data_IF_883272633585
#
_entry.id   IF_883272633585
#
_cell.length_a   1.000
_cell.length_b   1.000
_cell.length_c   1.000
_cell.angle_alpha   90.00
_cell.angle_beta   90.00
_cell.angle_gamma   90.00
#
_symmetry.space_group_name_H-M   'P 1'
#
loop_
_entity.id
_entity.type
_entity.pdbx_description
1 polymer ?
#
# COMPACT_ATOMS: atom_id res chain seq x y z
N UNK A 1 13.12 -38.65 12.39
CA UNK A 1 12.82 -36.99 12.10
C UNK A 1 12.01 -35.97 11.83
N UNK A 2 10.91 -36.45 12.80
CA UNK A 2 9.60 -34.67 12.07
C UNK A 2 10.47 -33.74 11.60
N UNK A 3 10.19 -33.44 10.28
CA UNK A 3 10.59 -31.91 10.05
C UNK A 3 10.27 -31.42 10.39
N UNK A 4 10.78 -30.17 11.20
CA UNK A 4 10.67 -29.27 11.91
C UNK A 4 9.63 -28.58 10.80
N UNK A 5 8.19 -27.59 10.97
CA UNK A 5 7.65 -26.56 10.41
C UNK A 5 8.64 -25.24 10.17
N UNK A 6 8.98 -25.04 9.05
CA UNK A 6 9.69 -23.63 8.68
C UNK A 6 8.66 -22.27 8.92
N UNK A 7 9.09 -21.73 10.00
CA UNK A 7 8.87 -20.07 9.43
C UNK A 7 7.44 -19.95 8.20
N UNK A 8 7.77 -19.63 7.62
CA UNK A 8 7.88 -19.69 5.91
C UNK A 8 6.43 -20.72 5.54
N UNK A 9 7.13 -22.03 5.80
CA UNK A 9 5.56 -23.01 6.15
C UNK A 9 4.55 -22.91 6.46
N UNK A 10 4.65 -22.36 7.80
CA UNK A 10 3.28 -21.80 9.14
C UNK A 10 3.19 -20.58 8.14
N UNK A 11 3.72 -19.86 8.02
CA UNK A 11 2.88 -18.75 7.41
C UNK A 11 1.91 -18.55 6.39
N UNK A 12 2.32 -19.71 5.12
CA UNK A 12 1.69 -20.10 4.20
C UNK A 12 0.31 -20.71 4.30
N UNK A 13 0.77 -21.65 6.08
CA UNK A 13 -0.62 -22.46 6.00
C UNK A 13 -1.90 -21.10 6.87
N UNK A 14 -1.30 -20.19 7.62
CA UNK A 14 -1.91 -19.50 8.28
C UNK A 14 -2.69 -18.82 7.11
N UNK A 15 -2.66 -18.28 6.20
CA UNK A 15 -2.64 -17.16 5.14
C UNK A 15 -3.85 -18.34 4.43
N UNK A 16 -3.44 -19.42 4.22
CA UNK A 16 -4.42 -20.34 3.16
C UNK A 16 -5.78 -20.82 3.98
N UNK A 17 -5.41 -20.74 4.87
CA UNK A 17 -6.66 -21.23 5.78
C UNK A 17 -7.90 -19.90 6.29
N UNK A 18 -7.08 -18.77 5.87
CA UNK A 18 -7.94 -17.44 5.66
C UNK A 18 -8.37 -17.06 4.48
N UNK A 19 -7.68 -17.88 3.18
CA UNK A 19 -7.68 -17.34 1.88
C UNK A 19 -9.27 -16.64 1.40
N UNK A 20 -10.57 -17.26 1.85
CA UNK A 20 -11.82 -17.28 1.29
C UNK A 20 -12.27 -16.73 2.44
N UNK A 21 -11.56 -16.19 3.36
CA UNK A 21 -12.55 -15.64 5.02
C UNK A 21 -11.83 -14.39 4.98
N UNK A 22 -12.90 -13.09 4.75
CA UNK A 22 -11.91 -11.39 4.95
C UNK A 22 -12.46 -11.26 6.53
N UNK A 23 -13.29 -11.99 7.01
CA UNK A 23 -12.97 -11.53 8.63
C UNK A 23 -11.90 -12.03 9.31
N UNK A 24 -11.61 -13.77 8.81
CA UNK A 24 -10.56 -14.02 8.61
C UNK A 24 -8.95 -13.66 8.60
N UNK A 25 -8.86 -12.95 8.01
CA UNK A 25 -8.12 -11.99 7.20
C UNK A 25 -7.84 -10.96 7.55
N UNK A 26 -8.66 -10.22 8.35
CA UNK A 26 -8.13 -9.11 9.35
C UNK A 26 -7.95 -9.84 10.84
N UNK A 27 -8.17 -10.67 11.32
CA UNK A 27 -8.55 -11.52 12.29
C UNK A 27 -6.97 -11.72 12.47
N UNK A 28 -6.27 -12.21 11.43
CA UNK A 28 -5.00 -12.74 10.87
C UNK A 28 -3.92 -11.53 11.02
N UNK A 29 -4.12 -10.45 10.02
CA UNK A 29 -4.12 -8.80 9.89
C UNK A 29 -3.90 -8.09 11.32
N UNK A 30 -5.01 -8.44 12.72
CA UNK A 30 -4.82 -8.33 13.82
C UNK A 30 -3.43 -8.89 14.61
N UNK A 31 -3.68 -10.28 14.73
CA UNK A 31 -2.61 -11.00 15.72
C UNK A 31 -1.57 -10.83 14.89
N UNK A 32 -0.34 -10.36 13.71
CA UNK A 32 0.29 -10.32 13.45
C UNK A 32 0.82 -8.90 14.20
N UNK A 33 0.66 -7.81 14.64
CA UNK A 33 0.94 -6.50 15.52
C UNK A 33 0.48 -7.44 16.89
N UNK A 34 0.13 -8.35 17.57
CA UNK A 34 0.51 -8.51 19.17
C UNK A 34 0.97 -9.40 19.60
N UNK A 35 2.20 -9.86 18.24
CA UNK A 35 3.62 -10.43 18.31
C UNK A 35 3.46 -12.64 18.41
N UNK A 36 4.21 -13.25 18.62
CA UNK A 36 4.53 -14.35 18.50
C UNK A 36 3.64 -14.90 20.20
N UNK A 37 4.29 -14.26 21.21
CA UNK A 37 3.57 -14.61 22.74
C UNK A 37 1.89 -14.06 22.79
N UNK A 38 1.66 -13.06 21.95
CA UNK A 38 0.45 -12.21 22.43
C UNK A 38 0.65 -10.70 23.16
N UNK A 39 1.72 -10.46 23.54
CA UNK A 39 2.35 -9.40 24.18
C UNK A 39 3.34 -8.50 23.27
N UNK A 40 2.78 -7.57 22.56
CA UNK A 40 3.76 -6.72 21.27
C UNK A 40 2.95 -5.34 21.82
N UNK A 41 3.26 -4.49 22.96
CA UNK A 41 2.87 -3.49 23.00
C UNK A 41 3.48 -2.49 22.44
N UNK A 42 5.00 -2.59 21.73
CA UNK A 42 5.58 -1.30 21.18
C UNK A 42 5.01 -1.68 19.76
N UNK A 43 4.36 -2.50 18.86
CA UNK A 43 3.40 -2.94 17.47
C UNK A 43 1.98 -2.47 17.42
N UNK A 44 1.34 -2.30 18.79
CA UNK A 44 -0.24 -1.90 19.09
C UNK A 44 -0.46 -0.89 18.17
N UNK A 45 0.39 0.27 18.26
CA UNK A 45 -0.04 1.82 17.41
C UNK A 45 0.10 1.46 16.27
N UNK A 46 0.74 0.57 15.36
CA UNK A 46 1.33 0.77 13.90
C UNK A 46 0.12 -0.17 13.19
N UNK A 47 -0.37 -0.96 14.13
CA UNK A 47 -1.52 -2.08 13.68
C UNK A 47 -2.83 -0.97 13.18
N UNK A 48 -3.45 0.32 13.96
CA UNK A 48 -4.26 1.31 13.03
C UNK A 48 -4.47 1.74 11.42
N UNK A 49 -3.29 1.97 10.91
CA UNK A 49 -3.07 2.23 9.74
C UNK A 49 -3.25 0.42 8.94
N UNK A 50 -3.13 -0.19 9.07
CA UNK A 50 -3.15 -1.86 8.68
C UNK A 50 -4.53 -2.40 8.46
N UNK A 51 -5.06 -1.69 9.56
CA UNK A 51 -6.80 -2.75 9.87
C UNK A 51 -7.49 -1.81 9.26
N UNK A 52 -7.34 -0.40 9.40
CA UNK A 52 -7.98 0.77 8.34
C UNK A 52 -8.18 0.51 7.12
N UNK A 53 -6.84 0.29 6.50
CA UNK A 53 -7.13 -0.46 5.08
C UNK A 53 -7.69 -1.32 4.73
N UNK A 54 -7.38 -2.88 5.84
CA UNK A 54 -7.92 -3.85 5.56
C UNK A 54 -9.72 -3.86 5.74
N UNK A 55 -9.81 -2.98 6.57
CA UNK A 55 -11.50 -2.47 6.45
C UNK A 55 -12.12 -2.20 5.60
N UNK A 56 -11.50 -1.14 4.81
CA UNK A 56 -11.74 -0.56 3.13
C UNK A 56 -11.84 -1.94 2.35
N UNK A 57 -10.81 -2.61 2.42
CA UNK A 57 -10.79 -3.45 1.42
C UNK A 57 -11.92 -4.66 1.27
N UNK A 58 -12.22 -4.88 3.12
CA UNK A 58 -13.61 -5.77 2.87
C UNK A 58 -14.77 -5.45 2.80
N UNK A 59 -14.91 -4.15 3.12
CA UNK A 59 -16.31 -3.10 3.14
C UNK A 59 -16.50 -3.08 1.12
N UNK A 60 -15.06 -3.10 0.65
CA UNK A 60 -15.28 -2.64 -1.03
C UNK A 60 -15.76 -3.78 -1.43
N UNK A 61 -15.73 -5.20 -0.82
CA UNK A 61 -15.74 -6.07 -1.48
C UNK A 61 -14.70 -7.19 -2.31
N UNK A 62 -13.70 -6.43 -2.14
CA UNK A 62 -12.19 -6.49 -3.05
C UNK A 62 -11.50 -7.41 -2.37
N UNK A 63 -11.81 -8.36 -1.07
CA UNK A 63 -11.21 -9.90 -0.33
C UNK A 63 -12.53 -11.30 -0.79
N UNK A 64 -13.99 -10.80 -0.92
CA UNK A 64 -14.67 -11.36 -1.32
C UNK A 64 -14.18 -12.91 -1.84
N UNK A 65 -14.71 -14.61 -2.00
CA UNK A 65 -14.04 -15.37 -2.26
C UNK A 65 -14.32 -15.27 -3.93
N UNK A 66 -13.33 -15.74 -4.49
CA UNK A 66 -12.96 -15.81 -6.64
C UNK A 66 -14.44 -16.63 -7.00
N UNK A 67 -15.18 -17.25 -6.24
CA UNK A 67 -15.91 -18.10 -6.70
C UNK A 67 -17.38 -17.85 -6.26
N UNK A 68 -18.01 -16.98 -5.61
CA UNK A 68 -19.22 -16.45 -5.30
C UNK A 68 -19.74 -15.59 -6.26
N UNK A 69 -21.12 -15.58 -5.71
CA UNK A 69 -22.26 -14.60 -6.84
C UNK A 69 -21.39 -12.98 -6.89
N UNK A 70 -20.42 -13.03 -6.12
CA UNK A 70 -19.91 -11.51 -6.28
C UNK A 70 -18.86 -11.29 -5.92
N UNK A 71 -17.46 -12.12 -6.94
CA UNK A 71 -16.78 -12.29 -6.83
C UNK A 71 -15.33 -11.07 -6.30
N UNK A 72 -15.00 -11.25 -5.17
CA UNK A 72 -13.50 -10.45 -5.06
C UNK A 72 -12.82 -10.55 -6.29
N UNK A 73 -11.51 -9.16 -6.46
CA UNK A 73 -10.57 -9.02 -7.30
C UNK A 73 -9.71 -10.04 -6.96
N UNK A 74 -8.91 -11.10 -7.67
CA UNK A 74 -7.83 -11.77 -7.62
C UNK A 74 -6.49 -10.86 -7.14
N UNK A 75 -6.34 -9.86 -8.08
CA UNK A 75 -5.42 -8.97 -7.79
C UNK A 75 -5.04 -8.61 -5.98
N UNK A 76 -6.48 -8.06 -5.90
CA UNK A 76 -6.54 -7.26 -4.20
C UNK A 76 -6.08 -8.45 -3.33
N UNK A 77 -6.61 -9.80 -3.53
CA UNK A 77 -6.80 -11.02 -2.82
C UNK A 77 -5.35 -11.25 -2.54
N UNK A 78 -4.61 -10.82 -3.91
CA UNK A 78 -3.27 -11.82 -4.03
C UNK A 78 -1.82 -10.98 -3.23
N UNK A 79 -2.56 -9.11 -3.17
CA UNK A 79 -1.83 -8.45 -2.51
C UNK A 79 -1.96 -7.75 -1.49
N UNK A 80 -2.91 -8.65 -0.61
CA UNK A 80 -3.63 -8.80 0.76
C UNK A 80 -2.77 -10.34 1.28
N UNK A 81 -2.84 -10.93 0.40
CA UNK A 81 -2.13 -12.45 0.89
C UNK A 81 -0.50 -12.32 1.03
N UNK A 82 -0.13 -11.61 0.45
CA UNK A 82 2.01 -11.38 0.41
C UNK A 82 1.78 -10.42 1.38
N UNK A 83 1.17 -9.47 1.89
CA UNK A 83 1.37 -8.63 2.98
C UNK A 83 1.16 -9.56 4.25
N UNK A 84 -0.04 -10.33 4.22
CA UNK A 84 -0.68 -11.31 5.59
C UNK A 84 0.73 -12.07 5.74
N UNK A 85 1.31 -12.53 4.66
CA UNK A 85 2.09 -14.05 4.26
C UNK A 85 3.75 -12.97 5.24
N UNK A 86 3.96 -12.52 4.56
CA UNK A 86 5.34 -11.62 5.20
C UNK A 86 5.28 -11.22 6.20
N UNK A 87 4.03 -10.51 7.34
CA UNK A 87 3.93 -10.14 8.41
C UNK A 87 3.91 -11.87 9.86
N UNK A 88 3.40 -12.36 9.03
CA UNK A 88 2.92 -14.08 9.58
C UNK A 88 4.66 -14.86 10.23
N UNK A 89 5.29 -14.36 9.08
CA UNK A 89 6.36 -15.06 8.67
C UNK A 89 7.62 -14.49 9.89
N UNK A 90 7.49 -13.35 9.89
CA UNK A 90 7.98 -12.56 10.80
C UNK A 90 8.03 -12.91 12.46
N UNK A 91 6.79 -12.55 12.31
CA UNK A 91 6.30 -13.27 13.53
C UNK A 91 6.38 -14.25 14.27
N UNK A 92 6.47 -15.32 13.14
CA UNK A 92 6.76 -16.82 13.36
C UNK A 92 8.42 -16.78 14.24
N UNK A 93 9.34 -16.60 12.86
CA UNK A 93 10.59 -16.18 13.17
C UNK A 93 11.10 -16.07 14.26
N UNK A 94 10.36 -14.73 14.54
CA UNK A 94 10.26 -14.11 16.15
C UNK A 94 9.63 -14.58 17.47
N UNK A 95 9.20 -16.43 16.87
CA UNK A 95 9.14 -16.89 18.13
C UNK A 95 9.69 -17.92 18.02
N UNK A 96 10.68 -17.84 17.48
CA UNK A 96 11.42 -18.79 17.49
C UNK A 96 11.51 -19.91 16.49
N UNK A 97 10.19 -20.07 15.59
CA UNK A 97 10.46 -21.29 14.21
C UNK A 97 11.50 -21.13 13.26
N UNK A 98 11.58 -22.12 12.95
CA UNK A 98 12.77 -22.35 11.91
C UNK A 98 13.19 -22.14 10.53
N UNK A 99 14.20 -21.69 10.32
CA UNK A 99 14.41 -21.27 8.80
C UNK A 99 14.88 -20.08 8.66
N UNK A 100 15.65 -20.08 7.40
CA UNK A 100 15.62 -18.53 7.10
C UNK A 100 14.52 -17.79 6.86
N UNK A 101 14.50 -15.99 6.17
CA UNK A 101 13.42 -15.37 6.35
C UNK A 101 13.60 -15.79 4.60
N UNK A 102 12.35 -15.79 3.92
CA UNK A 102 11.77 -16.39 2.63
C UNK A 102 11.96 -15.37 1.62
N UNK A 103 11.79 -13.79 1.92
CA UNK A 103 12.19 -12.97 1.26
C UNK A 103 12.70 -11.56 2.17
N UNK A 104 13.60 -10.82 1.07
CA UNK A 104 13.83 -9.28 1.69
C UNK A 104 12.86 -8.56 2.14
N UNK A 105 11.56 -8.73 2.08
CA UNK A 105 10.32 -7.90 2.78
C UNK A 105 10.42 -8.29 3.94
N UNK A 106 10.51 -9.99 4.26
CA UNK A 106 10.17 -10.76 5.90
C UNK A 106 12.04 -10.29 6.36
N UNK A 107 12.48 -9.95 5.71
CA UNK A 107 13.84 -9.14 6.84
C UNK A 107 13.47 -7.67 7.22
N UNK A 108 12.81 -6.88 6.27
CA UNK A 108 12.13 -5.49 6.53
C UNK A 108 11.19 -5.82 7.81
N UNK A 109 10.25 -6.89 7.51
CA UNK A 109 9.50 -7.39 9.11
C UNK A 109 10.19 -7.53 10.79
N UNK A 110 11.15 -8.13 10.18
CA UNK A 110 12.10 -8.49 11.42
C UNK A 110 13.27 -7.14 11.62
N UNK A 111 13.54 -6.32 11.06
CA UNK A 111 13.65 -5.22 11.58
C UNK A 111 12.87 -4.37 12.28
N UNK A 112 11.63 -4.36 11.56
CA UNK A 112 10.02 -3.30 12.62
C UNK A 112 10.25 -4.23 13.58
N UNK A 113 9.90 -5.53 13.59
CA UNK A 113 9.94 -6.59 14.92
C UNK A 113 10.71 -6.08 16.22
N UNK A 114 12.01 -5.74 15.58
CA UNK A 114 13.22 -5.17 16.78
C UNK A 114 13.03 -3.89 17.17
N UNK A 115 12.92 -3.31 16.33
CA UNK A 115 13.04 -1.13 16.14
C UNK A 115 11.37 -0.98 15.13
N UNK A 116 10.68 -0.83 16.00
CA UNK A 116 9.38 -0.54 15.57
C UNK A 116 8.90 0.66 15.32
N UNK A 117 9.40 1.16 14.52
CA UNK A 117 9.67 2.73 14.25
C UNK A 117 8.48 3.23 13.21
N UNK A 118 8.19 4.06 12.55
CA UNK A 118 7.46 4.59 11.37
C UNK A 118 7.82 4.30 10.30
N UNK A 119 9.40 4.28 10.11
CA UNK A 119 9.98 4.07 9.08
C UNK A 119 9.86 2.85 8.87
N UNK A 120 10.30 2.55 9.66
CA UNK A 120 10.82 0.73 9.79
C UNK A 120 9.14 -0.07 9.25
N UNK A 121 8.13 0.26 9.98
CA UNK A 121 7.08 -0.25 9.56
C UNK A 121 6.71 0.12 8.04
N UNK A 122 6.87 1.37 7.40
CA UNK A 122 6.57 1.73 5.96
C UNK A 122 7.60 0.74 5.21
N UNK A 123 8.96 0.72 5.62
CA UNK A 123 9.65 0.13 4.99
C UNK A 123 8.92 -1.63 4.86
N UNK A 124 8.85 -2.18 6.10
CA UNK A 124 8.23 -3.66 5.30
C UNK A 124 6.71 -3.62 5.10
N UNK A 125 5.84 -3.11 5.46
CA UNK A 125 4.33 -2.96 4.63
C UNK A 125 4.68 -2.48 3.53
N UNK A 126 5.48 -1.40 2.68
CA UNK A 126 5.05 -1.40 1.51
C UNK A 126 6.34 -1.99 0.32
N UNK A 127 7.51 -2.34 1.40
CA UNK A 127 8.16 -3.57 0.52
C UNK A 127 7.29 -4.90 0.28
N UNK A 128 6.46 -5.20 1.39
CA UNK A 128 5.03 -6.04 0.99
C UNK A 128 4.35 -5.74 -0.26
N UNK A 129 3.95 -4.81 -0.23
CA UNK A 129 2.83 -4.28 -0.93
C UNK A 129 3.58 -4.15 -2.14
N UNK A 130 4.72 -3.91 -2.92
CA UNK A 130 5.64 -3.52 -3.68
C UNK A 130 5.93 -4.57 -4.32
N UNK A 131 6.27 -5.53 -3.93
CA UNK A 131 6.81 -7.22 -4.08
C UNK A 131 5.48 -7.50 -4.89
N UNK A 132 4.36 -7.59 -4.20
CA UNK A 132 2.95 -8.30 -4.63
C UNK A 132 2.31 -7.46 -6.00
N UNK A 133 2.68 -6.39 -6.10
CA UNK A 133 2.35 -5.43 -7.35
C UNK A 133 3.22 -5.99 -8.49
N UNK A 134 4.87 -5.91 -8.48
CA UNK A 134 5.52 -6.41 -9.20
C UNK A 134 5.31 -7.56 -9.77
N UNK A 135 5.05 -8.81 -8.89
CA UNK A 135 4.40 -10.50 -9.11
C UNK A 135 3.65 -10.38 -9.68
N UNK A 136 2.09 -9.47 -9.56
CA UNK A 136 1.08 -10.07 -9.86
C UNK A 136 0.48 -8.78 -10.98
N UNK A 137 1.82 -8.42 -11.69
CA UNK A 137 1.16 -7.20 -12.87
C UNK A 137 0.24 -8.17 -13.86
N UNK A 138 0.24 -9.08 -14.06
CA UNK A 138 -0.32 -10.04 -15.11
C UNK A 138 -1.65 -10.03 -14.82
N UNK A 139 -1.86 -10.21 -13.42
CA UNK A 139 -3.40 -10.40 -12.84
C UNK A 139 -4.08 -9.02 -12.65
N UNK A 140 -3.36 -7.85 -12.44
CA UNK A 140 -3.64 -6.43 -12.72
C UNK A 140 -3.87 -5.91 -13.99
N UNK A 141 -3.79 -6.13 -15.31
CA UNK A 141 -3.60 -6.07 -16.50
C UNK A 141 -5.27 -6.90 -17.13
N UNK A 142 -5.66 -7.65 -16.24
CA UNK A 142 -7.27 -8.40 -16.33
C UNK A 142 -7.74 -7.72 -16.03
N UNK A 143 -8.01 -6.66 -15.00
CA UNK A 143 -8.72 -5.77 -14.13
C UNK A 143 -9.44 -4.85 -15.15
N UNK A 144 -10.78 -4.37 -14.77
CA UNK A 144 -11.11 -3.17 -15.25
C UNK A 144 -10.40 -1.86 -15.83
N UNK A 145 -10.39 -0.99 -16.66
CA UNK A 145 -9.53 0.03 -16.56
C UNK A 145 -9.54 0.93 -15.70
N UNK A 146 -10.74 1.11 -14.69
CA UNK A 146 -11.19 2.11 -13.88
C UNK A 146 -10.31 0.94 -12.41
N UNK A 147 -10.63 0.06 -11.90
CA UNK A 147 -9.86 -0.62 -11.24
C UNK A 147 -7.66 -0.01 -11.35
N UNK A 148 -7.37 -0.77 -12.73
CA UNK A 148 -6.26 -0.58 -12.95
C UNK A 148 -5.78 1.03 -12.81
N UNK A 149 -6.27 1.85 -13.40
CA UNK A 149 -6.23 3.30 -12.66
C UNK A 149 -6.26 3.38 -10.88
N UNK A 150 -6.86 2.47 -10.28
CA UNK A 150 -7.26 3.12 -8.80
C UNK A 150 -6.07 2.33 -8.22
N UNK A 151 -5.61 1.13 -8.75
CA UNK A 151 -4.44 0.37 -8.79
C UNK A 151 -3.13 1.62 -8.94
N UNK A 152 -2.66 2.00 -9.76
CA UNK A 152 -1.92 3.44 -9.67
C UNK A 152 -2.12 4.74 -8.28
N UNK A 153 -3.65 5.09 -8.32
CA UNK A 153 -3.39 6.02 -7.28
C UNK A 153 -3.23 5.59 -5.55
N UNK A 154 -3.11 4.13 -5.50
CA UNK A 154 -3.36 3.39 -4.00
C UNK A 154 -1.70 3.37 -4.25
N UNK A 155 -0.99 2.62 -5.14
CA UNK A 155 0.48 2.91 -5.28
C UNK A 155 1.23 4.37 -4.74
N UNK A 156 0.72 5.14 -5.68
CA UNK A 156 1.07 6.29 -5.40
C UNK A 156 1.34 7.16 -3.82
N UNK A 157 0.02 6.65 -3.55
CA UNK A 157 -0.42 7.13 -2.41
C UNK A 157 0.22 6.45 -0.72
N UNK A 158 0.34 4.94 -1.42
CA UNK A 158 1.11 4.26 -0.52
C UNK A 158 2.82 4.86 -0.26
N UNK A 159 3.21 4.80 -1.43
CA UNK A 159 4.67 5.64 -1.60
C UNK A 159 4.98 7.01 -0.95
N UNK A 160 3.77 7.26 -1.05
CA UNK A 160 3.79 9.35 -0.94
C UNK A 160 4.04 8.91 1.08
N UNK A 161 3.02 8.17 1.29
CA UNK A 161 2.60 8.18 2.91
C UNK A 161 4.03 7.59 3.41
N UNK A 162 4.70 6.49 2.62
CA UNK A 162 6.54 6.23 3.37
C UNK A 162 7.52 7.22 2.93
N UNK A 163 7.47 8.29 2.18
CA UNK A 163 8.12 9.59 1.97
C UNK A 163 7.72 10.27 2.84
N UNK A 164 6.57 10.92 2.96
CA UNK A 164 6.33 11.73 4.33
C UNK A 164 7.08 11.24 5.50
N UNK A 165 7.50 10.57 6.17
CA UNK A 165 8.05 10.05 7.32
C UNK A 165 9.87 9.62 7.05
N UNK A 166 9.91 9.45 5.46
CA UNK A 166 11.01 8.85 4.92
C UNK A 166 12.11 9.66 4.21
N UNK A 167 11.58 10.49 3.75
CA UNK A 167 12.19 11.57 2.70
C UNK A 167 10.94 12.74 2.77
N UNK A 168 11.29 13.54 3.90
CA UNK A 168 10.33 14.47 4.00
C UNK A 168 10.60 15.74 2.93
N UNK A 169 11.44 15.92 2.40
CA UNK A 169 12.28 16.96 1.41
C UNK A 169 11.38 16.49 0.34
N UNK A 170 11.10 15.27 -0.17
CA UNK A 170 10.41 15.34 -1.43
C UNK A 170 9.46 15.01 -1.50
N UNK A 171 8.33 14.96 0.21
CA UNK A 171 6.99 15.23 0.08
C UNK A 171 6.73 16.35 0.29
N UNK A 172 7.02 17.35 1.18
CA UNK A 172 6.40 18.29 1.40
C UNK A 172 7.34 20.03 0.94
N UNK A 173 8.64 19.54 0.63
CA UNK A 173 9.55 20.70 0.43
C UNK A 173 9.61 21.92 1.81
N UNK A 174 9.38 22.98 1.10
CA UNK A 174 9.39 23.77 2.90
C UNK A 174 8.80 23.51 3.87
N UNK A 175 7.99 22.70 3.53
CA UNK A 175 6.90 22.17 5.16
C UNK A 175 7.12 20.99 5.26
N UNK A 176 8.74 20.46 5.14
CA UNK A 176 8.93 19.51 5.34
C UNK A 176 8.97 18.83 7.08
N UNK A 177 9.00 19.94 8.04
CA UNK A 177 8.71 19.72 9.36
C UNK A 177 7.23 18.97 9.96
N UNK A 178 6.09 19.34 8.98
CA UNK A 178 5.37 18.64 9.31
C UNK A 178 5.21 17.26 8.81
N UNK A 179 5.84 16.86 8.02
CA UNK A 179 5.61 15.72 7.43
C UNK A 179 5.36 14.49 7.76
N UNK A 180 7.06 13.87 8.93
CA UNK A 180 6.54 12.83 9.81
C UNK A 180 5.15 12.93 10.65
N UNK A 181 4.72 14.18 10.79
CA UNK A 181 3.66 14.07 11.67
C UNK A 181 2.53 13.90 10.89
N UNK A 182 2.20 14.32 9.28
CA UNK A 182 1.23 13.72 8.63
C UNK A 182 0.73 12.20 7.92
N UNK A 183 2.88 11.54 8.45
CA UNK A 183 2.58 10.65 7.58
C UNK A 183 2.75 9.45 9.11
N UNK A 184 2.43 9.72 9.92
CA UNK A 184 2.53 8.78 11.06
C UNK A 184 2.02 7.72 11.53
N UNK A 185 1.81 6.33 11.13
CA UNK A 185 0.97 5.09 10.72
C UNK A 185 0.36 4.90 11.92
N UNK A 186 0.66 5.70 13.37
CA UNK A 186 0.43 5.36 14.61
C UNK A 186 -0.99 6.58 14.93
N UNK A 187 -1.25 7.30 14.54
CA UNK A 187 -1.80 8.61 14.56
C UNK A 187 -3.25 8.20 13.74
N UNK A 188 -4.07 8.76 14.13
CA UNK A 188 -5.49 8.24 13.80
C UNK A 188 -6.06 9.57 12.37
N UNK A 189 -4.97 10.23 12.44
CA UNK A 189 -5.12 11.52 11.71
C UNK A 189 -4.64 11.15 9.96
N UNK A 190 -4.56 9.91 10.01
CA UNK A 190 -3.64 9.19 9.00
C UNK A 190 -4.42 9.40 7.25
N UNK A 191 -5.07 10.87 7.18
CA UNK A 191 -6.06 11.34 6.08
C UNK A 191 -5.30 10.88 4.17
N UNK A 192 -4.75 9.67 4.35
CA UNK A 192 -4.18 9.18 3.12
C UNK A 192 -5.02 7.92 2.49
N UNK A 193 -4.40 6.83 3.35
CA UNK A 193 -5.02 5.42 3.45
C UNK A 193 -6.72 5.71 3.09
N UNK A 194 -7.42 6.97 4.82
CA UNK A 194 -8.71 6.96 4.96
C UNK A 194 -9.03 7.90 3.50
N UNK A 195 -8.55 8.66 2.85
CA UNK A 195 -9.16 8.98 1.45
C UNK A 195 -9.42 8.32 0.59
N UNK A 196 -8.99 7.39 0.26
CA UNK A 196 -8.85 6.39 -0.73
C UNK A 196 -10.58 5.52 -0.46
N UNK A 197 -10.90 5.83 0.76
CA UNK A 197 -12.66 5.29 1.04
C UNK A 197 -13.74 6.29 1.21
N UNK A 198 -13.04 7.84 1.35
CA UNK A 198 -14.05 8.63 0.57
C UNK A 198 -14.34 9.37 -0.91
N UNK A 199 -13.48 8.61 -1.42
CA UNK A 199 -12.69 9.26 -3.14
C UNK A 199 -13.39 8.42 -4.08
N UNK A 200 -13.91 7.00 -3.94
CA UNK A 200 -14.36 6.00 -4.25
C UNK A 200 -15.31 5.33 -3.93
N UNK A 201 -15.80 4.64 -5.28
CA UNK A 201 -17.12 3.91 -5.16
C UNK A 201 -16.68 2.42 -3.66
N UNK A 202 -17.84 2.14 -3.22
CA UNK A 202 -17.73 1.57 -2.11
C UNK A 202 -17.61 -0.09 -2.60
N UNK A 203 -17.78 -0.07 -3.97
CA UNK A 203 -18.48 -1.35 -4.35
C UNK A 203 -17.32 -2.05 -5.85
N UNK A 204 -16.76 -3.11 -5.22
CA UNK A 204 -16.15 -3.98 -6.35
C UNK A 204 -17.04 -4.84 -7.30
N UNK A 205 -16.95 -4.80 -9.01
CA UNK A 205 -15.88 -4.00 -9.23
C UNK A 205 -16.65 -2.51 -9.56
N UNK A 206 -15.47 -1.67 -10.07
CA UNK A 206 -15.76 -0.62 -10.09
C UNK A 206 -16.26 0.25 -11.69
N UNK A 207 -17.22 0.31 -11.55
CA UNK A 207 -18.41 0.47 -13.03
C UNK A 207 -17.95 1.72 -13.37
N UNK A 208 -18.37 2.11 -14.91
CA UNK A 208 -17.74 3.16 -15.65
C UNK A 208 -16.41 3.57 -16.00
N UNK A 209 -16.33 4.84 -16.91
CA UNK A 209 -14.59 5.06 -17.45
C UNK A 209 -14.48 5.72 -16.14
N UNK A 210 -12.79 5.75 -16.36
CA UNK A 210 -12.07 6.55 -15.71
C UNK A 210 -12.47 8.10 -15.31
N UNK A 211 -12.75 8.31 -16.50
CA UNK A 211 -12.94 9.67 -16.51
C UNK A 211 -14.43 10.28 -15.95
N UNK A 212 -15.71 9.33 -15.96
CA UNK A 212 -16.35 9.24 -15.29
C UNK A 212 -16.14 9.36 -13.52
N UNK A 213 -15.26 8.78 -12.96
CA UNK A 213 -14.97 9.07 -11.77
C UNK A 213 -14.03 10.19 -11.55
N UNK A 214 -13.23 10.96 -12.76
CA UNK A 214 -12.33 11.66 -12.20
C UNK A 214 -13.58 13.13 -12.51
N UNK A 215 -14.74 12.90 -13.05
CA UNK A 215 -15.69 14.12 -13.07
C UNK A 215 -16.18 14.33 -11.79
N UNK A 216 -16.51 12.95 -11.00
CA UNK A 216 -17.46 13.04 -9.92
C UNK A 216 -16.42 13.44 -8.41
N UNK A 217 -15.20 13.27 -8.74
CA UNK A 217 -14.05 13.30 -7.75
C UNK A 217 -13.99 15.16 -7.18
N UNK A 218 -14.57 15.67 -6.38
CA UNK A 218 -15.11 16.73 -5.89
C UNK A 218 -13.74 16.75 -4.24
N UNK A 219 -13.12 17.76 -4.97
CA UNK A 219 -12.43 18.59 -3.55
C UNK A 219 -10.85 18.49 -2.84
N UNK A 220 -10.45 17.30 -2.02
CA UNK A 220 -9.71 17.24 -1.57
C UNK A 220 -8.63 16.41 -1.89
N UNK A 221 -9.34 15.09 -2.54
CA UNK A 221 -8.19 13.94 -2.79
C UNK A 221 -7.54 14.50 -4.07
N UNK A 222 -8.13 15.03 -4.93
CA UNK A 222 -7.88 15.37 -6.28
C UNK A 222 -6.85 16.86 -5.99
N UNK A 223 -7.11 17.11 -4.98
CA UNK A 223 -5.88 18.58 -4.43
C UNK A 223 -4.82 17.81 -4.19
N UNK A 224 -4.63 16.94 -3.30
CA UNK A 224 -3.68 15.53 -2.90
C UNK A 224 -2.66 15.44 -4.11
N UNK A 225 -3.70 14.29 -4.85
CA UNK A 225 -3.23 13.93 -6.11
C UNK A 225 -2.32 14.33 -7.09
N UNK A 226 -3.20 15.42 -7.59
CA UNK A 226 -2.77 16.21 -8.69
C UNK A 226 -1.56 17.12 -8.36
N UNK A 227 -2.31 17.92 -7.17
CA UNK A 227 -1.60 19.40 -6.66
C UNK A 227 -0.22 18.67 -5.39
N UNK A 228 -0.88 18.02 -5.02
CA UNK A 228 0.77 17.52 -3.85
C UNK A 228 1.57 16.31 -4.46
N UNK A 229 0.89 15.29 -5.15
CA UNK A 229 1.71 14.16 -5.60
C UNK A 229 1.85 13.92 -6.38
N UNK A 230 1.39 13.82 -7.56
CA UNK A 230 1.83 14.20 -9.38
C UNK A 230 3.26 14.72 -9.65
N UNK A 231 2.90 15.83 -9.01
CA UNK A 231 4.59 16.72 -9.09
C UNK A 231 6.25 16.26 -8.75
N UNK A 232 5.78 14.96 -8.22
CA UNK A 232 7.20 14.09 -7.40
C UNK A 232 7.22 13.01 -7.71
N UNK A 233 6.29 12.33 -8.79
CA UNK A 233 5.74 11.36 -9.04
C UNK A 233 6.89 10.65 -8.99
N UNK A 234 7.81 10.87 -10.53
CA UNK A 234 8.98 10.40 -10.95
C UNK A 234 10.25 10.20 -9.44
N UNK A 235 10.41 11.35 -8.70
CA UNK A 235 11.25 11.36 -7.58
C UNK A 235 10.94 10.17 -6.64
N UNK A 236 9.66 10.34 -6.68
CA UNK A 236 9.04 9.51 -5.64
C UNK A 236 9.09 7.96 -6.05
N UNK A 237 9.11 7.60 -7.04
CA UNK A 237 9.39 6.18 -7.67
C UNK A 237 10.62 5.44 -7.52
N UNK A 238 11.62 6.65 -8.07
CA UNK A 238 13.10 6.73 -8.39
C UNK A 238 13.72 6.36 -6.19
N UNK A 239 13.14 7.49 -5.78
CA UNK A 239 13.32 7.27 -4.14
C UNK A 239 12.85 5.87 -4.05
N UNK A 240 12.03 5.58 -4.12
CA UNK A 240 11.13 4.00 -2.94
C UNK A 240 11.86 2.91 -4.32
N UNK A 241 12.28 3.06 -5.09
CA UNK A 241 13.47 1.63 -5.58
C UNK A 241 14.58 1.90 -5.21
N UNK A 242 14.89 2.65 -4.67
CA UNK A 242 15.73 2.41 -3.52
C UNK A 242 15.86 2.31 -2.26
N UNK A 243 14.82 2.82 -1.90
CA UNK A 243 14.21 3.19 -0.08
C UNK A 243 14.39 1.48 -0.12
N UNK A 244 13.38 1.08 -1.07
CA UNK A 244 12.66 -0.62 -0.66
C UNK A 244 13.61 -1.53 -1.33
N UNK A 245 14.84 -1.31 -1.91
CA UNK A 245 15.80 -2.21 -2.88
C UNK A 245 15.17 -2.95 -4.48
N UNK A 246 13.97 -2.15 -5.23
CA UNK A 246 13.01 -2.63 -5.78
C UNK A 246 12.65 -1.81 -7.14
N UNK A 247 14.29 -2.41 -7.90
CA UNK A 247 14.26 -1.94 -8.98
C UNK A 247 13.49 -1.63 -10.02
N UNK A 248 12.39 -2.91 -9.74
CA UNK A 248 11.12 -2.80 -10.69
C UNK A 248 10.01 -1.56 -10.50
N UNK A 249 10.17 -0.94 -9.53
CA UNK A 249 9.16 -0.14 -9.50
C UNK A 249 9.30 0.93 -10.51
N UNK A 250 10.75 1.39 -11.12
CA UNK A 250 11.14 2.12 -12.18
C UNK A 250 10.22 2.04 -13.37
N UNK A 251 9.76 0.56 -13.53
CA UNK A 251 9.18 0.48 -14.52
C UNK A 251 7.50 0.32 -14.40
N UNK A 252 7.35 1.30 -13.37
CA UNK A 252 6.07 1.27 -12.79
C UNK A 252 5.46 3.31 -13.16
N UNK A 253 6.55 3.65 -13.70
CA UNK A 253 6.40 5.15 -14.30
C UNK A 253 7.11 6.01 -15.11
N UNK A 254 6.96 6.56 -15.75
CA UNK A 254 7.59 7.22 -17.18
C UNK A 254 6.96 8.41 -17.30
N UNK A 255 7.83 10.10 -17.21
CA UNK A 255 8.17 10.91 -17.50
C UNK A 255 7.06 11.80 -16.59
N UNK A 256 7.23 11.41 -15.24
CA UNK A 256 5.89 11.70 -14.40
C UNK A 256 4.19 10.71 -14.14
N UNK A 257 3.98 9.91 -15.11
CA UNK A 257 3.10 9.09 -15.11
C UNK A 257 3.42 7.85 -15.08
N UNK A 258 2.24 7.70 -13.83
CA UNK A 258 2.15 6.05 -13.82
C UNK A 258 2.16 5.35 -14.65
N UNK A 259 2.33 4.12 -14.91
CA UNK A 259 2.24 3.09 -16.29
C UNK A 259 2.62 1.55 -15.66
N UNK A 260 1.76 1.37 -14.21
CA UNK A 260 1.53 0.21 -13.79
C UNK A 260 0.42 -0.50 -14.78
N UNK A 261 0.43 -1.26 -15.38
CA UNK A 261 -0.92 -2.36 -15.91
C UNK A 261 -1.56 -0.67 -16.59
N UNK A 262 -0.69 0.18 -17.24
CA UNK A 262 -1.37 0.80 -17.61
C UNK A 262 -0.69 1.89 -18.96
N UNK A 263 -1.48 1.99 -19.96
CA UNK A 263 -0.74 2.29 -21.41
C UNK A 263 0.03 3.53 -21.06
N UNK A 264 0.92 3.88 -21.41
CA UNK A 264 1.60 5.39 -21.56
C UNK A 264 1.18 5.96 -22.24
N UNK A 265 0.26 5.69 -23.37
CA UNK A 265 -0.25 7.00 -24.58
C UNK A 265 -1.68 7.30 -24.15
N UNK A 266 -1.95 6.47 -22.80
CA UNK A 266 -3.44 7.12 -22.08
C UNK A 266 -3.00 7.90 -20.82
N UNK A 267 -1.30 8.46 -20.71
CA UNK A 267 -0.85 9.04 -19.70
C UNK A 267 -2.06 10.26 -19.28
N UNK A 268 -2.78 10.39 -20.46
CA UNK A 268 -3.14 12.25 -20.26
C UNK A 268 -4.50 12.17 -18.82
N UNK A 269 -4.88 11.02 -18.35
CA UNK A 269 -5.85 11.31 -17.21
C UNK A 269 -5.12 11.54 -15.95
N UNK A 270 -3.92 11.69 -16.14
CA UNK A 270 -2.68 12.12 -15.03
C UNK A 270 -2.47 13.66 -14.71
N UNK A 271 -3.01 14.14 -15.78
CA UNK A 271 -2.40 15.57 -16.47
C UNK A 271 -3.49 16.35 -15.16
N UNK A 272 -3.44 17.53 -14.01
CA UNK A 272 -3.69 18.08 -13.25
C UNK A 272 -4.47 18.92 -14.14
N UNK A 273 -5.91 19.01 -13.23
CA UNK A 273 -7.29 20.16 -13.79
C UNK A 273 -6.67 21.35 -13.76
N UNK A 274 -7.02 22.39 -14.87
CA UNK A 274 -6.80 23.70 -14.80
C UNK A 274 -7.66 24.49 -13.49
N UNK A 275 -7.18 24.09 -12.36
CA UNK A 275 -7.65 24.46 -10.79
C UNK A 275 -6.74 25.54 -9.92
N UNK A 276 -7.00 26.63 -9.60
CA UNK A 276 -6.28 27.51 -8.64
C UNK A 276 -5.57 27.44 -8.16
N UNK A 277 -6.54 26.16 -6.93
CA UNK A 277 -6.18 25.74 -5.84
C UNK A 277 -4.48 24.81 -6.26
N UNK A 278 -4.70 23.68 -7.53
CA UNK A 278 -3.86 22.74 -7.56
C UNK A 278 -2.53 23.74 -8.28
N UNK A 279 -2.80 25.01 -8.47
CA UNK A 279 -1.87 25.38 -9.43
C UNK A 279 -0.66 26.25 -8.25
N UNK A 280 -1.41 26.74 -6.98
CA UNK A 280 -0.84 27.49 -5.91
C UNK A 280 -0.43 26.12 -5.07
N UNK A 281 -0.45 24.69 -4.61
CA UNK A 281 -0.03 23.91 -4.23
C UNK A 281 1.15 23.94 -4.85
N UNK A 282 1.30 23.52 -6.05
CA UNK A 282 2.53 23.46 -7.10
C UNK A 282 3.70 24.45 -7.03
N UNK A 283 3.00 25.78 -6.14
CA UNK A 283 4.01 26.87 -5.86
C UNK A 283 4.60 26.79 -4.99
N UNK A 284 3.60 26.56 -3.77
CA UNK A 284 4.02 26.31 -2.42
C UNK A 284 4.84 24.65 -1.94
N UNK A 285 4.74 23.79 -2.86
CA UNK A 285 5.19 22.62 -2.34
C UNK A 285 6.05 21.86 -3.34
N UNK A 286 6.74 22.95 -3.81
CA UNK A 286 7.77 22.79 -5.12
C UNK A 286 8.55 21.22 -4.68
N UNK A 287 8.81 19.90 -4.99
CA UNK A 287 9.90 18.99 -4.67
C UNK A 287 11.15 19.92 -4.06
N UNK A 288 11.55 18.96 -3.21
CA UNK A 288 13.08 19.64 -3.11
C UNK A 288 14.05 18.55 -3.71
N UNK A 289 15.27 18.87 -4.58
CA UNK A 289 16.15 18.10 -4.55
C UNK A 289 16.64 16.61 -3.88
#
# INVERSE_FOLDING_TARGET
MTSEVTAAAWAARQVAAVRDDPAGRTALMRRCYAGPFGKAPRHLPFRRAALSFMGWQVRRGVLRPTSGDRPGSPWWRAVNERILRDGCEAVALSGGLPGPASSATVDRWLSFVDRPTARAWYGAHNGSVVAAYLEHRGVAEAENESERFFMNVVLCRVLYAHALVAAPRISLGPLRPLAPFLGDPRLGMTGIFLQLSRVLPDEYPLRGTVRSHLDREIGFGRLLDFGVIVPRLQQLYEWSARELSEPGLLGCVRDGAPVYAWSYDDRSVWRPPPSFAVRMAHRTLRPGP
#
